data_IF_637028697412
#
_entry.id   IF_637028697412
#
_cell.length_a   1.000
_cell.length_b   1.000
_cell.length_c   1.000
_cell.angle_alpha   90.00
_cell.angle_beta   90.00
_cell.angle_gamma   90.00
#
_symmetry.space_group_name_H-M   'P 1'
#
loop_
_entity.id
_entity.type
_entity.pdbx_description
1 polymer ?
#
# COMPACT_ATOMS: atom_id res chain seq x y z
N UNK A 1 -8.86 8.78 -3.49
CA UNK A 1 -7.75 8.61 -2.29
C UNK A 1 -6.31 7.84 -2.25
N UNK A 2 -5.03 8.01 -2.12
CA UNK A 2 -4.19 7.03 -1.94
C UNK A 2 -3.94 5.63 -0.83
N UNK A 3 -4.44 4.49 -0.67
CA UNK A 3 -4.57 3.88 0.57
C UNK A 3 -3.37 3.46 0.96
N UNK A 4 -2.81 3.54 2.20
CA UNK A 4 -1.28 2.74 2.89
C UNK A 4 -1.91 1.48 3.41
N UNK A 5 -0.85 0.90 3.51
CA UNK A 5 -1.09 -0.60 3.83
C UNK A 5 -0.87 -0.64 5.28
N UNK A 6 -0.22 0.47 6.04
CA UNK A 6 0.11 0.07 7.51
C UNK A 6 -1.05 0.51 8.49
N UNK A 7 -2.23 -0.14 8.40
CA UNK A 7 -3.10 0.22 9.03
C UNK A 7 -3.16 -1.49 9.96
N UNK A 8 -3.91 -1.65 10.46
CA UNK A 8 -4.85 -2.90 10.90
C UNK A 8 -5.60 -3.41 9.61
N UNK A 9 -6.41 -2.77 9.60
CA UNK A 9 -7.53 -2.99 8.64
C UNK A 9 -7.93 -1.71 7.70
N UNK A 10 -7.10 -2.34 5.97
CA UNK A 10 -7.50 -1.53 5.18
C UNK A 10 -8.74 -1.15 4.47
N UNK A 11 -10.13 -2.08 4.53
CA UNK A 11 -11.18 -1.96 4.35
C UNK A 11 -11.91 -0.64 5.09
N UNK A 12 -11.53 -0.72 6.37
CA UNK A 12 -12.28 0.31 7.71
C UNK A 12 -12.27 1.78 6.75
N UNK A 13 -10.67 1.92 6.27
CA UNK A 13 -10.17 3.34 5.72
C UNK A 13 -10.77 3.37 4.48
N UNK A 14 -10.82 2.34 3.50
CA UNK A 14 -11.68 2.02 1.96
C UNK A 14 -12.97 3.28 2.08
N UNK A 15 -13.98 2.00 3.29
CA UNK A 15 -15.44 2.76 3.88
C UNK A 15 -15.17 4.07 4.41
N UNK A 16 -14.51 4.55 4.66
CA UNK A 16 -14.30 6.15 5.33
C UNK A 16 -14.24 6.99 4.21
N UNK A 17 -13.51 6.31 3.11
CA UNK A 17 -13.42 7.29 1.65
C UNK A 17 -14.13 7.26 1.27
N UNK A 18 -15.00 6.03 0.85
CA UNK A 18 -16.30 6.03 0.18
C UNK A 18 -16.95 6.73 0.76
N UNK A 19 -17.60 6.64 1.69
CA UNK A 19 -18.72 7.97 2.54
C UNK A 19 -18.23 9.59 2.20
N UNK A 20 -16.73 9.86 2.33
CA UNK A 20 -16.18 11.04 2.21
C UNK A 20 -16.35 11.55 0.47
N UNK A 21 -17.12 10.83 -0.02
CA UNK A 21 -17.24 10.89 -1.69
C UNK A 21 -16.25 10.67 -2.60
N UNK A 22 -15.46 9.62 -2.20
CA UNK A 22 -14.24 9.57 -3.16
C UNK A 22 -14.78 8.52 -4.22
N UNK A 23 -14.30 8.97 -6.00
CA UNK A 23 -14.67 8.62 -7.37
C UNK A 23 -14.56 6.92 -7.07
N UNK A 24 -12.85 7.07 -6.78
CA UNK A 24 -11.79 5.91 -6.91
C UNK A 24 -10.83 5.93 -5.81
N UNK A 25 -10.56 4.47 -5.24
CA UNK A 25 -9.29 4.27 -4.85
C UNK A 25 -8.03 3.74 -5.67
N UNK A 26 -7.03 4.18 -5.01
CA UNK A 26 -5.35 3.90 -5.17
C UNK A 26 -4.70 3.14 -4.10
N UNK A 27 -4.76 1.74 -4.37
CA UNK A 27 -3.56 0.93 -2.88
C UNK A 27 -2.91 0.04 -4.04
N UNK A 28 -1.76 0.20 -3.06
CA UNK A 28 -1.15 0.42 -2.02
C UNK A 28 -0.13 1.83 -1.95
N UNK A 29 0.27 2.29 -0.77
CA UNK A 29 1.35 3.40 -0.83
C UNK A 29 2.22 1.79 -0.56
N UNK A 30 3.43 2.72 0.11
CA UNK A 30 5.06 1.60 0.60
C UNK A 30 4.67 1.02 1.45
N UNK A 31 4.95 0.03 2.20
CA UNK A 31 4.93 -1.07 3.24
C UNK A 31 5.96 -0.15 4.32
N UNK A 32 5.67 -0.40 5.76
CA UNK A 32 6.61 -0.15 6.64
C UNK A 32 6.53 1.30 7.46
N UNK A 33 7.21 1.46 7.88
CA UNK A 33 8.82 2.07 7.59
C UNK A 33 9.72 0.79 7.78
N UNK A 34 10.64 0.57 6.98
CA UNK A 34 12.01 -0.06 7.60
C UNK A 34 13.35 0.38 7.81
N UNK A 35 13.70 0.01 8.11
CA UNK A 35 15.20 0.76 8.67
C UNK A 35 16.30 0.23 7.94
N UNK A 36 17.20 0.99 6.87
CA UNK A 36 18.57 0.25 5.90
C UNK A 36 19.74 0.88 6.64
N UNK A 37 20.15 -0.36 6.84
CA UNK A 37 21.56 -0.21 7.00
C UNK A 37 23.01 -0.86 6.35
N UNK A 38 23.66 -0.01 6.17
CA UNK A 38 25.20 -0.54 5.64
C UNK A 38 26.51 -0.31 6.54
N UNK A 39 27.14 -1.24 6.40
CA UNK A 39 28.32 -1.35 7.54
C UNK A 39 28.02 -0.48 9.16
N UNK A 40 26.48 -1.02 9.90
CA UNK A 40 26.11 -0.42 10.64
C UNK A 40 25.41 1.08 11.05
N UNK A 41 25.55 1.73 9.59
CA UNK A 41 25.26 3.30 9.52
C UNK A 41 23.97 2.71 8.65
N UNK A 42 23.08 4.75 8.79
CA UNK A 42 21.90 4.18 8.22
C UNK A 42 22.27 4.89 6.92
N UNK A 43 21.65 4.10 5.60
CA UNK A 43 21.77 4.40 4.28
C UNK A 43 20.84 5.62 4.28
N UNK A 44 19.86 5.60 4.36
CA UNK A 44 18.92 6.77 4.27
C UNK A 44 18.83 8.23 5.71
N UNK A 45 18.95 9.02 4.85
CA UNK A 45 19.27 10.36 5.44
C UNK A 45 18.21 10.54 6.52
N UNK A 46 17.26 10.43 6.35
CA UNK A 46 15.51 10.74 7.35
C UNK A 46 15.17 8.94 8.45
N UNK A 47 16.94 8.03 8.29
CA UNK A 47 16.81 6.87 8.65
C UNK A 47 15.79 5.79 8.25
N UNK A 48 14.57 5.77 8.20
CA UNK A 48 13.61 5.16 7.82
C UNK A 48 13.15 5.63 6.44
N UNK A 49 12.52 4.46 5.64
CA UNK A 49 11.92 4.79 4.76
C UNK A 49 10.93 3.04 4.36
N UNK A 50 10.30 4.03 3.01
CA UNK A 50 9.01 2.96 2.49
C UNK A 50 9.76 1.74 1.97
N UNK A 51 8.89 0.45 2.04
CA UNK A 51 9.50 -0.62 1.32
C UNK A 51 8.33 -0.64 -0.08
N UNK A 52 9.23 -0.37 -1.49
CA UNK A 52 8.54 -0.76 -2.66
C UNK A 52 8.81 -2.54 -3.46
N UNK A 53 8.80 -2.02 -4.58
CA UNK A 53 8.94 -3.12 -5.62
C UNK A 53 8.74 -4.76 -5.47
N UNK A 54 9.13 -5.74 -6.11
CA UNK A 54 8.44 -7.12 -5.89
C UNK A 54 7.85 -7.72 -4.59
N UNK A 55 8.65 -7.60 -3.61
CA UNK A 55 8.93 -7.64 -2.43
C UNK A 55 7.25 -7.45 -1.48
N UNK A 56 6.73 -6.47 -1.97
CA UNK A 56 5.33 -6.29 -1.34
C UNK A 56 4.27 -6.47 -2.75
N UNK A 57 4.07 -7.34 -3.41
CA UNK A 57 3.10 -7.37 -4.17
C UNK A 57 2.52 -8.77 -3.20
N UNK A 58 3.16 -9.31 -2.55
CA UNK A 58 1.40 -9.67 -1.63
C UNK A 58 0.79 -9.26 -0.60
N UNK A 59 1.73 -8.48 -0.30
CA UNK A 59 0.51 -7.33 0.97
C UNK A 59 -0.49 -6.36 0.06
N UNK A 60 0.12 -5.76 -1.44
CA UNK A 60 -0.78 -5.04 -1.97
C UNK A 60 -1.98 -5.71 -2.23
N UNK A 61 -1.99 -7.17 -3.08
CA UNK A 61 -2.82 -8.06 -3.37
C UNK A 61 -3.82 -8.53 -2.41
N UNK A 62 -2.95 -8.26 -1.22
CA UNK A 62 -4.01 -8.62 0.21
C UNK A 62 -4.96 -7.30 0.28
N UNK A 63 -4.77 -6.38 0.43
CA UNK A 63 -4.91 -4.84 0.62
C UNK A 63 -6.05 -4.35 -0.80
N UNK A 64 -5.89 -4.65 -1.80
CA UNK A 64 -6.12 -4.87 -3.68
C UNK A 64 -8.11 -5.36 -2.75
N UNK A 65 -8.16 -6.91 -2.45
CA UNK A 65 -8.80 -7.80 -1.96
C UNK A 65 -9.76 -7.70 -1.11
N UNK A 66 -9.24 -7.16 -0.19
CA UNK A 66 -9.76 -6.59 1.25
C UNK A 66 -10.54 -4.93 0.85
N UNK A 67 -10.25 -4.23 0.60
CA UNK A 67 -10.38 -3.23 -0.02
C UNK A 67 -11.90 -3.58 -1.12
N UNK A 68 -11.83 -4.17 -1.87
CA UNK A 68 -12.61 -4.71 -2.86
C UNK A 68 -14.02 -5.24 -1.95
N UNK A 69 -13.51 -6.27 -1.07
CA UNK A 69 -14.41 -6.54 -0.08
C UNK A 69 -15.17 -5.52 0.76
N UNK A 70 -14.94 -4.43 0.90
CA UNK A 70 -15.69 -3.64 1.76
C UNK A 70 -16.57 -2.26 1.15
N UNK A 71 -15.90 -1.92 -0.27
CA UNK A 71 -16.09 -1.14 -1.01
C UNK A 71 -16.75 -1.36 -2.70
N UNK A 72 -17.58 -0.79 -3.01
CA UNK A 72 -18.02 -0.80 -4.63
C UNK A 72 -17.04 0.00 -5.89
N UNK A 73 -16.47 0.87 -5.04
CA UNK A 73 -15.62 2.22 -5.76
C UNK A 73 -14.14 1.05 -6.73
N UNK A 74 -14.11 2.07 -7.67
CA UNK A 74 -12.88 1.44 -8.77
C UNK A 74 -11.93 1.54 -7.68
N UNK A 75 -10.81 0.48 -8.18
CA UNK A 75 -9.35 0.38 -7.02
C UNK A 75 -8.30 0.80 -8.55
N UNK A 76 -7.21 1.17 -8.55
CA UNK A 76 -6.25 1.24 -9.00
C UNK A 76 -5.08 0.23 -8.57
N UNK A 77 -4.97 -0.42 -8.40
CA UNK A 77 -3.93 -1.90 -8.00
C UNK A 77 -2.36 -1.05 -7.97
N UNK A 78 -1.62 -1.04 -7.39
CA UNK A 78 0.20 -0.50 -7.09
C UNK A 78 0.65 -1.33 -5.66
N UNK A 79 2.09 -1.67 -6.18
CA UNK A 79 2.60 -2.15 -5.27
C UNK A 79 3.36 -3.19 -5.75
N UNK A 80 4.77 -3.68 -6.52
CA UNK A 80 5.48 -4.84 -6.70
C UNK A 80 4.78 -5.65 -8.01
N UNK A 81 4.14 -5.10 -8.78
CA UNK A 81 3.90 -5.22 -10.22
C UNK A 81 4.83 -4.96 -10.90
N UNK A 82 5.79 -5.92 -11.86
CA UNK A 82 7.05 -6.13 -12.29
C UNK A 82 6.95 -6.60 -14.19
N UNK A 83 5.54 -7.34 -14.36
CA UNK A 83 5.67 -8.08 -15.36
C UNK A 83 3.89 -7.90 -15.83
N UNK A 84 3.56 -8.37 -17.22
CA UNK A 84 1.76 -8.57 -17.30
C UNK A 84 1.06 -9.96 -16.40
N UNK A 85 2.13 -10.34 -15.94
CA UNK A 85 1.45 -11.52 -15.39
C UNK A 85 0.93 -11.12 -13.75
N UNK A 86 1.67 -10.41 -13.04
CA UNK A 86 1.18 -9.76 -12.13
C UNK A 86 0.42 -8.74 -11.73
#
# INVERSE_FOLDING_TARGET
PKLTPNVPNVGEIAAAAAEGGADALCAINTVGPAFYTSQGHPVLTNTLGGMSGKGVLPIALKCVREIRAAVDLPVIGCGGISNADD
#
